data_IF_709886200262
#
_entry.id   IF_709886200262
#
_cell.length_a   1.000
_cell.length_b   1.000
_cell.length_c   1.000
_cell.angle_alpha   90.00
_cell.angle_beta   90.00
_cell.angle_gamma   90.00
#
_symmetry.space_group_name_H-M   'P 1'
#
loop_
_entity.id
_entity.type
_entity.pdbx_description
1 polymer ?
#
# COMPACT_ATOMS: atom_id res chain seq x y z
N UNK A 1 -5.82 -3.20 -4.12
CA UNK A 1 -5.18 -2.14 -3.92
C UNK A 1 -5.72 -2.29 -2.12
N UNK A 2 -4.44 -2.07 -1.25
CA UNK A 2 -5.09 -1.56 -0.33
C UNK A 2 -4.44 -0.63 0.35
N UNK A 3 -5.18 0.63 1.30
CA UNK A 3 -4.69 1.87 1.32
C UNK A 3 -4.59 1.94 3.69
N UNK A 4 -3.31 2.01 3.57
CA UNK A 4 -3.34 2.02 5.17
C UNK A 4 -3.08 3.40 5.61
N UNK A 5 -4.01 4.05 6.96
CA UNK A 5 -3.99 5.09 7.66
C UNK A 5 -3.80 5.67 8.80
N UNK A 6 -3.34 6.88 9.38
CA UNK A 6 -3.86 6.70 10.16
C UNK A 6 -4.61 8.47 10.57
N UNK A 7 -5.87 9.01 11.29
CA UNK A 7 -6.35 10.56 11.69
C UNK A 7 -5.16 11.14 12.55
N UNK A 8 -4.12 10.23 13.11
CA UNK A 8 -3.30 10.80 14.15
C UNK A 8 -1.68 10.16 13.64
N UNK A 9 -0.57 11.02 13.66
CA UNK A 9 0.61 11.06 13.53
C UNK A 9 0.97 10.37 14.54
N UNK A 10 2.08 8.78 13.86
CA UNK A 10 3.19 8.10 15.43
C UNK A 10 1.96 7.13 15.57
N UNK A 11 0.67 6.42 14.72
CA UNK A 11 -0.16 5.59 15.01
C UNK A 11 0.76 3.98 14.62
N UNK A 12 1.71 4.28 13.87
CA UNK A 12 2.67 3.42 13.59
C UNK A 12 1.90 2.73 11.44
N UNK A 13 1.27 3.47 11.29
CA UNK A 13 0.99 3.13 10.29
C UNK A 13 2.36 2.60 8.77
N UNK A 14 3.26 3.61 8.63
CA UNK A 14 4.71 2.80 7.65
C UNK A 14 4.96 1.40 8.42
N UNK A 15 5.23 1.48 9.78
CA UNK A 15 5.19 0.09 10.13
C UNK A 15 4.75 -1.04 10.04
N UNK A 16 3.57 -0.58 10.00
CA UNK A 16 2.19 -1.60 9.90
C UNK A 16 2.39 -2.07 8.13
N UNK A 17 2.58 -1.00 7.45
CA UNK A 17 2.55 -1.12 5.79
C UNK A 17 3.96 -2.09 5.77
N UNK A 18 4.75 -1.77 6.09
CA UNK A 18 6.14 -2.59 6.15
C UNK A 18 5.94 -4.01 6.58
N UNK A 19 5.33 -4.44 7.77
CA UNK A 19 5.30 -5.39 7.84
C UNK A 19 4.42 -6.82 7.14
N UNK A 20 3.49 -5.90 6.85
CA UNK A 20 2.68 -6.56 5.79
C UNK A 20 3.70 -7.18 4.33
N UNK A 21 4.00 -5.51 4.18
CA UNK A 21 5.05 -6.28 2.37
C UNK A 21 5.63 -7.39 3.10
N UNK A 22 5.98 -7.54 4.28
CA UNK A 22 7.21 -8.37 4.77
C UNK A 22 6.88 -9.81 4.63
N UNK A 23 5.54 -9.81 4.95
CA UNK A 23 4.55 -10.91 5.48
C UNK A 23 4.07 -11.21 4.16
N UNK A 24 4.14 -10.45 3.01
CA UNK A 24 3.90 -10.80 1.47
C UNK A 24 4.83 -11.77 0.39
N UNK A 25 6.04 -10.78 0.95
CA UNK A 25 7.69 -11.49 0.39
C UNK A 25 7.76 -13.15 -0.37
N UNK A 26 8.02 -13.24 -1.60
CA UNK A 26 7.81 -14.53 -2.33
C UNK A 26 6.79 -15.29 -1.86
N UNK A 27 5.54 -14.70 -1.58
CA UNK A 27 3.85 -15.26 -1.61
C UNK A 27 3.09 -14.41 -2.94
N UNK A 28 3.80 -13.11 -3.20
CA UNK A 28 2.70 -12.34 -4.13
C UNK A 28 4.11 -11.20 -4.36
N UNK A 29 3.98 -10.98 -5.63
CA UNK A 29 4.58 -9.25 -5.97
C UNK A 29 3.90 -8.13 -5.49
N UNK A 30 4.42 -7.48 -4.66
CA UNK A 30 4.12 -6.18 -3.70
C UNK A 30 4.30 -4.67 -4.48
N UNK A 31 3.91 -4.02 -4.93
CA UNK A 31 3.80 -1.93 -5.09
C UNK A 31 3.47 -1.67 -3.91
N UNK A 32 4.45 -1.26 -3.14
CA UNK A 32 4.56 -0.26 -1.68
C UNK A 32 4.24 1.11 -2.38
N UNK A 33 3.41 2.36 -2.39
CA UNK A 33 3.18 3.58 -2.43
C UNK A 33 3.32 4.14 -1.35
N UNK A 34 4.39 5.03 -1.27
CA UNK A 34 4.80 5.98 -0.59
C UNK A 34 4.53 7.53 0.33
N UNK A 35 3.07 7.32 0.45
CA UNK A 35 2.72 8.86 0.16
C UNK A 35 3.12 9.74 1.77
N UNK A 36 3.58 9.39 2.67
CA UNK A 36 3.77 9.68 3.97
C UNK A 36 5.20 10.57 3.58
N UNK A 37 6.09 9.87 3.03
CA UNK A 37 7.59 10.07 2.91
C UNK A 37 8.29 9.37 3.73
N UNK A 38 7.66 8.13 4.80
CA UNK A 38 8.25 7.47 5.76
C UNK A 38 8.65 6.06 5.53
N UNK A 39 8.45 5.54 4.57
CA UNK A 39 8.63 4.02 4.20
C UNK A 39 10.36 3.97 3.54
N UNK A 40 10.85 4.80 2.49
CA UNK A 40 12.60 4.16 2.36
C UNK A 40 12.83 4.19 3.59
N UNK A 41 12.99 4.89 4.58
CA UNK A 41 13.67 4.76 5.63
C UNK A 41 13.59 3.67 6.64
N UNK A 42 12.74 3.35 6.80
CA UNK A 42 11.50 2.49 7.30
C UNK A 42 12.14 0.88 7.32
N UNK A 43 12.26 0.88 5.53
CA UNK A 43 12.37 -0.54 4.79
C UNK A 43 14.38 -0.45 4.52
N UNK A 44 15.02 0.30 4.78
CA UNK A 44 16.39 0.44 4.31
C UNK A 44 16.93 0.92 3.40
N UNK A 45 15.99 1.20 2.65
CA UNK A 45 16.03 2.26 1.05
C UNK A 45 16.01 3.64 1.52
N UNK A 46 17.25 4.15 0.09
CA UNK A 46 16.66 5.54 -0.02
C UNK A 46 15.54 5.75 -1.02
N UNK A 47 15.18 6.87 -0.54
CA UNK A 47 14.07 7.52 -1.70
C UNK A 47 14.37 7.13 -3.12
N UNK A 48 13.65 6.83 -3.78
CA UNK A 48 13.95 7.45 -5.61
C UNK A 48 13.78 8.43 -5.62
N UNK A 49 14.53 9.23 -6.95
CA UNK A 49 14.15 10.23 -7.29
C UNK A 49 12.99 10.00 -7.68
N UNK A 50 12.59 9.58 -8.56
CA UNK A 50 11.24 8.97 -9.40
C UNK A 50 10.37 8.76 -7.96
N UNK A 51 9.35 9.12 -8.63
CA UNK A 51 8.31 8.73 -7.72
C UNK A 51 7.08 9.57 -8.01
N UNK A 52 5.45 9.19 -7.14
CA UNK A 52 4.48 9.74 -7.61
C UNK A 52 4.56 11.27 -7.78
N UNK A 53 5.47 12.11 -7.30
CA UNK A 53 5.17 13.72 -7.93
C UNK A 53 5.78 13.41 -9.27
N UNK A 54 6.14 13.23 -9.92
CA UNK A 54 6.61 12.71 -11.17
C UNK A 54 5.19 12.49 -12.12
N UNK A 55 4.71 11.72 -11.73
CA UNK A 55 3.38 11.33 -12.73
C UNK A 55 2.18 12.56 -12.23
N UNK A 56 2.18 13.41 -10.71
CA UNK A 56 1.50 14.31 -10.80
C UNK A 56 1.26 15.54 -11.48
N UNK A 57 3.08 15.82 -11.50
CA UNK A 57 3.58 17.29 -12.45
C UNK A 57 3.59 16.58 -14.00
N UNK A 58 3.79 15.89 -14.39
CA UNK A 58 3.68 15.37 -15.64
C UNK A 58 2.75 15.86 -16.65
N UNK A 59 3.09 16.08 -17.98
CA UNK A 59 2.04 16.64 -19.45
C UNK A 59 1.83 15.42 -19.96
N UNK A 60 2.96 14.91 -20.08
CA UNK A 60 2.75 13.62 -21.10
C UNK A 60 3.03 12.26 -20.35
N UNK A 61 1.95 11.07 -20.98
CA UNK A 61 1.70 9.91 -20.19
C UNK A 61 2.84 8.93 -20.47
N UNK A 62 4.14 8.66 -19.40
CA UNK A 62 4.77 7.77 -19.99
C UNK A 62 4.94 6.43 -20.32
N UNK A 63 5.48 5.72 -21.46
CA UNK A 63 5.12 4.40 -22.55
C UNK A 63 4.85 3.62 -21.09
N UNK A 64 4.32 2.17 -21.36
CA UNK A 64 4.23 0.93 -20.97
C UNK A 64 5.54 0.42 -19.78
N UNK A 65 5.12 0.15 -18.61
CA UNK A 65 5.84 -0.46 -17.37
C UNK A 65 6.78 1.22 -16.59
N UNK A 66 6.27 2.04 -17.13
CA UNK A 66 6.73 3.20 -16.36
C UNK A 66 7.30 3.67 -14.89
N UNK A 67 5.43 3.17 -14.52
CA UNK A 67 5.14 3.05 -12.85
C UNK A 67 6.53 1.67 -12.48
N UNK A 68 6.66 0.50 -12.49
CA UNK A 68 7.90 0.24 -12.05
C UNK A 68 9.03 0.27 -12.09
N UNK A 69 9.44 1.13 -13.73
CA UNK A 69 10.58 1.85 -13.55
C UNK A 69 10.72 3.29 -12.77
N UNK A 70 9.73 3.98 -12.18
CA UNK A 70 9.43 5.01 -11.41
C UNK A 70 9.98 4.50 -10.20
N UNK A 71 9.62 3.16 -9.72
CA UNK A 71 10.12 2.49 -8.20
C UNK A 71 11.39 2.06 -8.02
N UNK A 72 12.08 1.72 -6.42
CA UNK A 72 12.83 1.01 -5.96
C UNK A 72 12.37 -0.13 -5.56
N UNK A 73 13.43 -0.91 -6.35
CA UNK A 73 13.23 -2.43 -5.55
C UNK A 73 13.61 -2.75 -4.53
N UNK A 74 13.29 -2.92 -3.41
CA UNK A 74 13.73 -2.60 -2.30
C UNK A 74 13.92 -4.66 -1.68
N UNK A 75 13.19 -5.32 -2.00
CA UNK A 75 13.37 -6.94 -2.38
C UNK A 75 12.95 -7.44 -3.51
N UNK A 76 13.14 -8.63 -3.94
CA UNK A 76 12.93 -9.48 -5.04
C UNK A 76 11.54 -9.03 -4.74
N UNK A 77 10.77 -8.58 -5.88
CA UNK A 77 9.08 -8.33 -6.11
C UNK A 77 8.81 -7.65 -4.93
N UNK A 78 9.41 -6.93 -4.49
CA UNK A 78 8.21 -5.46 -3.38
C UNK A 78 9.38 -4.64 -4.21
N UNK A 79 8.37 -3.91 -5.07
CA UNK A 79 8.94 -2.53 -5.58
C UNK A 79 7.96 -1.10 -4.23
N UNK A 80 9.38 0.32 -4.39
CA UNK A 80 9.10 1.06 -3.73
C UNK A 80 8.41 2.27 -5.09
N UNK A 81 7.12 2.89 -4.94
CA UNK A 81 7.35 4.20 -5.78
C UNK A 81 7.18 5.27 -4.84
N UNK A 82 8.24 6.22 -3.89
CA UNK A 82 8.23 7.08 -3.28
C UNK A 82 7.54 8.52 -3.57
N UNK A 83 7.92 9.51 -2.79
CA UNK A 83 7.66 10.90 -3.15
C UNK A 83 7.84 11.47 -4.54
N UNK A 84 9.56 11.07 -5.17
CA UNK A 84 9.71 11.47 -6.08
C UNK A 84 10.47 12.87 -5.75
N UNK A 85 11.38 13.59 -6.67
CA UNK A 85 11.83 15.02 -7.22
C UNK A 85 11.00 15.14 -8.42
N UNK A 86 9.96 16.38 -8.03
CA UNK A 86 9.56 16.50 -9.44
C UNK A 86 10.47 17.31 -10.82
N UNK A 87 11.38 17.94 -10.34
CA UNK A 87 12.92 18.03 -11.43
C UNK A 87 13.28 16.85 -12.21
N UNK A 88 12.99 15.87 -12.09
CA UNK A 88 13.79 14.45 -12.01
C UNK A 88 13.04 13.97 -13.20
N UNK A 89 11.99 14.21 -13.53
CA UNK A 89 11.50 14.02 -14.96
C UNK A 89 11.61 15.04 -16.25
N UNK A 90 11.86 16.04 -15.86
CA UNK A 90 12.36 16.74 -16.84
C UNK A 90 13.75 16.87 -17.40
N UNK A 91 14.98 16.48 -16.33
CA UNK A 91 16.38 15.84 -16.76
C UNK A 91 16.03 14.63 -17.41
N UNK A 92 15.66 13.50 -17.47
CA UNK A 92 14.99 13.02 -18.39
C UNK A 92 14.22 12.75 -19.59
N UNK A 93 13.91 13.89 -19.98
CA UNK A 93 13.93 14.36 -21.36
C UNK A 93 12.25 13.23 -21.63
N UNK A 94 11.14 13.55 -21.37
CA UNK A 94 10.07 12.97 -21.77
C UNK A 94 9.80 11.38 -22.28
N UNK A 95 10.72 11.20 -23.12
CA UNK A 95 11.21 9.80 -23.98
C UNK A 95 11.54 9.15 -22.69
N UNK A 96 11.21 8.06 -21.78
CA UNK A 96 12.16 7.52 -20.94
C UNK A 96 12.81 5.92 -21.62
N UNK A 97 14.05 6.68 -22.50
CA UNK A 97 15.02 5.28 -22.58
C UNK A 97 15.96 6.24 -21.42
N UNK A 98 15.46 5.44 -20.11
CA UNK A 98 16.38 5.14 -18.79
C UNK A 98 17.58 4.44 -19.46
N UNK A 99 18.80 4.88 -18.86
CA UNK A 99 20.45 4.25 -19.14
C UNK A 99 20.12 2.35 -19.46
N UNK A 100 20.60 1.44 -20.38
CA UNK A 100 20.39 0.13 -20.13
C UNK A 100 20.92 -0.53 -18.96
N UNK A 101 21.60 -0.17 -18.10
CA UNK A 101 22.18 -0.42 -16.71
C UNK A 101 21.25 -0.78 -15.62
N UNK A 102 20.23 -0.07 -15.43
CA UNK A 102 18.81 -1.10 -14.71
C UNK A 102 18.13 -1.73 -15.51
N UNK A 103 18.25 -2.41 -16.70
CA UNK A 103 17.57 -3.19 -17.24
C UNK A 103 18.11 -4.92 -16.52
N UNK A 104 17.33 -5.34 -15.39
CA UNK A 104 17.01 -6.34 -15.10
C UNK A 104 15.28 -6.34 -14.91
N UNK A 105 14.27 -6.14 -15.66
CA UNK A 105 13.16 -6.26 -15.72
C UNK A 105 13.00 -7.94 -15.78
N UNK A 106 12.46 -8.44 -15.28
CA UNK A 106 11.63 -9.70 -15.79
C UNK A 106 10.89 -10.06 -16.35
N UNK A 107 10.70 -10.29 -17.67
CA UNK A 107 9.52 -10.23 -18.38
C UNK A 107 8.30 -11.40 -18.03
N UNK A 108 7.29 -10.96 -17.27
CA UNK A 108 6.17 -11.41 -17.15
C UNK A 108 5.70 -12.51 -18.21
N UNK A 109 5.88 -14.03 -17.96
CA UNK A 109 5.07 -15.12 -18.72
C UNK A 109 3.84 -14.86 -19.00
N UNK A 110 3.14 -14.24 -19.94
CA UNK A 110 1.49 -14.52 -19.98
C UNK A 110 0.97 -15.80 -20.43
N UNK A 111 0.74 -16.70 -18.87
CA UNK A 111 0.53 -18.28 -19.05
C UNK A 111 -1.00 -17.66 -19.26
N UNK A 112 -1.42 -18.21 -20.54
CA UNK A 112 -2.62 -18.04 -20.91
C UNK A 112 -3.76 -18.90 -20.19
N UNK A 113 -4.61 -18.30 -19.26
CA UNK A 113 -5.78 -19.22 -19.18
C UNK A 113 -7.06 -18.77 -20.01
N UNK A 114 -7.71 -20.17 -20.61
CA UNK A 114 -8.60 -20.03 -21.56
C UNK A 114 -10.34 -19.83 -20.92
N UNK A 115 -10.94 -18.50 -21.46
CA UNK A 115 -11.86 -17.92 -20.99
C UNK A 115 -12.98 -18.54 -21.52
N UNK A 116 -13.28 -19.92 -21.25
CA UNK A 116 -14.85 -20.21 -21.25
C UNK A 116 -15.96 -20.09 -19.97
N UNK A 117 -16.92 -19.84 -19.80
CA UNK A 117 -18.08 -20.47 -18.91
C UNK A 117 -17.74 -19.78 -17.71
N UNK A 118 -18.93 -19.06 -16.95
CA UNK A 118 -20.14 -18.29 -17.37
C UNK A 118 -20.61 -17.24 -16.55
N UNK A 119 -21.58 -16.45 -17.43
CA UNK A 119 -21.87 -15.57 -17.25
C UNK A 119 -23.38 -15.58 -16.22
N UNK A 120 -23.52 -14.45 -14.97
CA UNK A 120 -24.35 -14.37 -15.02
C UNK A 120 -24.78 -12.69 -14.40
N UNK A 121 -25.72 -12.53 -15.25
CA UNK A 121 -25.91 -11.11 -15.89
C UNK A 121 -25.99 -9.65 -14.54
N UNK A 122 -25.21 -8.92 -14.80
CA UNK A 122 -25.29 -7.43 -14.31
C UNK A 122 -25.33 -6.43 -15.69
N UNK A 123 -26.91 -5.69 -15.79
CA UNK A 123 -27.30 -5.01 -16.52
C UNK A 123 -26.03 -3.99 -16.73
N UNK A 124 -26.04 -3.80 -18.32
CA UNK A 124 -25.45 -2.18 -18.93
C UNK A 124 -26.58 -1.03 -18.80
N UNK A 125 -26.04 -0.08 -18.03
CA UNK A 125 -26.99 1.15 -17.73
C UNK A 125 -25.69 2.47 -18.27
N UNK A 126 -25.96 3.06 -19.33
CA UNK A 126 -25.21 4.03 -19.19
C UNK A 126 -25.55 5.37 -17.88
N UNK A 127 -24.74 5.99 -18.19
CA UNK A 127 -24.32 7.77 -17.81
C UNK A 127 -23.95 8.11 -16.65
N UNK A 128 -22.80 8.65 -16.30
CA UNK A 128 -22.37 10.36 -16.28
C UNK A 128 -23.36 10.65 -15.03
N UNK A 129 -22.41 10.79 -13.48
CA UNK A 129 -22.45 12.05 -13.09
C UNK A 129 -23.48 12.03 -11.96
N UNK A 130 -23.04 11.58 -10.66
CA UNK A 130 -23.29 12.26 -9.44
C UNK A 130 -22.21 13.07 -8.66
N UNK A 131 -21.15 13.40 -7.82
CA UNK A 131 -22.32 14.70 -6.85
C UNK A 131 -21.42 14.94 -5.77
N UNK A 132 -20.20 14.15 -5.04
CA UNK A 132 -19.99 14.64 -4.02
C UNK A 132 -18.67 15.63 -4.46
N UNK A 133 -18.34 16.12 -3.56
CA UNK A 133 -17.58 17.56 -3.49
C UNK A 133 -16.64 17.34 -4.43
N UNK A 134 -16.31 18.10 -5.56
CA UNK A 134 -15.35 17.90 -6.51
C UNK A 134 -13.99 18.42 -6.02
N UNK A 135 -13.07 17.06 -5.96
CA UNK A 135 -12.05 17.01 -5.51
C UNK A 135 -11.18 16.97 -6.35
N UNK A 136 -10.92 17.78 -7.15
CA UNK A 136 -10.43 18.01 -8.76
C UNK A 136 -9.00 16.75 -8.68
N UNK A 137 -9.04 16.18 -9.89
CA UNK A 137 -7.70 14.77 -9.91
C UNK A 137 -6.93 15.42 -9.51
N UNK A 138 -5.94 14.74 -8.78
CA UNK A 138 -4.32 15.65 -8.46
C UNK A 138 -3.74 15.37 -9.50
N UNK A 139 -3.69 14.98 -10.77
CA UNK A 139 -2.90 14.89 -11.78
C UNK A 139 -2.91 16.19 -12.58
N UNK A 140 -1.62 16.35 -13.08
CA UNK A 140 -2.41 17.76 -14.21
C UNK A 140 -2.40 17.58 -15.08
N UNK A 141 -2.39 16.22 -15.81
CA UNK A 141 -2.80 15.55 -17.17
C UNK A 141 -3.81 14.67 -17.09
N UNK A 142 -4.88 14.68 -17.91
CA UNK A 142 -6.28 13.53 -17.63
C UNK A 142 -5.56 12.14 -18.51
N UNK A 143 -4.73 12.45 -19.09
CA UNK A 143 -3.68 11.39 -19.82
C UNK A 143 -2.48 10.91 -19.32
N UNK A 144 -2.20 11.24 -18.33
CA UNK A 144 -0.81 10.60 -17.51
C UNK A 144 -1.70 10.21 -16.63
N UNK A 145 -3.00 10.71 -15.76
CA UNK A 145 -3.96 10.18 -14.87
C UNK A 145 -4.32 8.21 -15.35
N UNK A 146 -4.70 8.58 -16.75
CA UNK A 146 -5.20 7.38 -17.80
C UNK A 146 -4.12 6.13 -17.47
N UNK A 147 -2.82 6.66 -17.86
CA UNK A 147 -1.52 6.12 -17.90
C UNK A 147 -1.40 5.35 -16.65
N UNK A 148 -0.85 6.11 -16.07
CA UNK A 148 -1.03 5.62 -14.02
C UNK A 148 -1.87 4.67 -13.57
N UNK A 149 -3.13 5.03 -13.97
CA UNK A 149 -4.23 4.13 -13.96
C UNK A 149 -3.82 2.40 -14.70
N UNK A 150 -3.60 3.00 -15.21
CA UNK A 150 -3.80 1.70 -15.95
C UNK A 150 -2.88 0.45 -15.48
N UNK A 151 -1.55 0.99 -15.65
CA UNK A 151 -0.18 0.52 -15.12
C UNK A 151 -0.67 0.10 -13.83
N UNK A 152 -1.33 0.92 -13.05
CA UNK A 152 -2.01 0.29 -11.58
C UNK A 152 -2.58 -0.97 -11.86
N UNK A 153 -3.62 -1.20 -13.11
CA UNK A 153 -4.80 -2.02 -13.14
C UNK A 153 -3.90 -3.23 -13.77
N UNK A 154 -2.94 -2.84 -14.25
CA UNK A 154 -1.87 -4.15 -15.44
C UNK A 154 -0.84 -4.70 -13.94
N UNK A 155 -0.96 -4.02 -12.37
CA UNK A 155 0.44 -4.76 -11.76
C UNK A 155 0.00 -6.12 -11.11
N UNK A 156 0.43 -6.97 -11.98
CA UNK A 156 -0.19 -8.58 -11.28
C UNK A 156 0.38 -8.95 -9.77
N UNK A 157 -0.48 -8.15 -8.25
CA UNK A 157 -0.12 -8.30 -7.58
C UNK A 157 -0.71 -7.46 -6.16
N UNK A 158 -0.48 -7.48 -4.95
CA UNK A 158 -0.54 -5.93 -4.12
C UNK A 158 -0.39 -5.22 -4.46
N UNK A 159 -1.13 -4.09 -4.36
CA UNK A 159 -0.74 -2.56 -3.86
C UNK A 159 -1.04 -2.43 -3.26
N UNK A 160 0.30 -1.77 -1.69
CA UNK A 160 -0.29 -1.38 -0.56
C UNK A 160 0.18 0.07 -0.48
N UNK A 161 -0.47 1.15 -0.28
CA UNK A 161 -0.82 2.31 0.07
C UNK A 161 0.11 2.72 1.41
N UNK A 162 0.96 3.41 1.55
CA UNK A 162 1.26 3.82 2.90
C UNK A 162 0.62 5.24 2.63
N UNK A 163 -0.48 6.11 3.15
CA UNK A 163 -1.17 6.70 3.35
C UNK A 163 -1.11 8.13 4.51
N UNK A 164 -0.13 7.47 5.52
CA UNK A 164 0.57 8.28 6.74
C UNK A 164 -1.01 9.14 7.45
N UNK A 165 -1.01 9.95 7.30
CA UNK A 165 -2.26 10.37 7.66
C UNK A 165 -3.57 10.88 6.98
N UNK A 166 -3.83 10.03 6.08
CA UNK A 166 -4.55 10.21 4.95
C UNK A 166 -4.92 11.33 4.50
N UNK A 167 -3.92 13.32 4.22
CA UNK A 167 -4.35 13.98 3.96
C UNK A 167 -4.12 14.31 2.56
N UNK A 168 -3.02 13.47 1.74
CA UNK A 168 -2.61 13.79 0.80
C UNK A 168 -3.82 13.53 -0.70
N UNK A 169 -3.98 14.24 -1.47
CA UNK A 169 -5.39 14.27 -2.56
C UNK A 169 -5.10 12.75 -3.14
N UNK A 170 -3.84 12.15 -3.31
CA UNK A 170 -3.99 11.11 -3.91
C UNK A 170 -4.82 9.74 -3.06
N UNK A 171 -4.44 10.17 -1.81
CA UNK A 171 -4.82 9.19 -0.59
C UNK A 171 -6.40 9.28 -1.02
N UNK A 172 -7.49 10.03 -1.05
CA UNK A 172 -8.82 10.20 -1.71
C UNK A 172 -8.75 9.54 -3.10
N UNK A 173 -7.58 10.18 -4.15
CA UNK A 173 -7.80 9.11 -5.36
C UNK A 173 -7.75 7.57 -5.34
N UNK A 174 -6.96 7.02 -4.33
CA UNK A 174 -7.16 5.57 -4.32
C UNK A 174 -8.76 5.07 -3.95
N UNK A 175 -8.84 5.54 -2.55
CA UNK A 175 -10.25 5.30 -2.25
C UNK A 175 -11.41 5.28 -3.03
N UNK A 176 -11.35 6.39 -3.72
CA UNK A 176 -12.31 6.46 -4.86
C UNK A 176 -12.24 5.81 -6.27
N UNK A 177 -10.99 5.30 -6.02
CA UNK A 177 -10.84 3.48 -6.89
C UNK A 177 -11.32 2.53 -6.80
N UNK A 178 -11.78 2.18 -5.30
CA UNK A 178 -12.22 1.08 -4.53
C UNK A 178 -11.14 0.52 -3.73
N UNK A 179 -9.90 1.17 -3.61
CA UNK A 179 -8.95 0.63 -2.14
C UNK A 179 -9.17 0.61 -0.95
N UNK A 180 -9.15 -0.86 -0.84
CA UNK A 180 -9.92 -0.89 1.12
C UNK A 180 -9.09 -0.16 1.60
N UNK A 181 -9.38 0.35 2.79
CA UNK A 181 -9.19 1.59 3.34
C UNK A 181 -8.93 1.09 4.93
N UNK A 182 -7.81 0.68 5.14
CA UNK A 182 -7.81 -0.01 6.50
C UNK A 182 -7.05 1.31 7.56
N UNK A 183 -7.59 1.36 8.64
CA UNK A 183 -7.47 2.40 9.82
C UNK A 183 -6.26 1.87 10.55
N UNK A 184 -5.01 2.19 10.90
CA UNK A 184 -3.98 1.98 11.39
C UNK A 184 -4.55 3.06 12.99
N UNK A 185 -4.81 2.20 14.36
CA UNK A 185 -4.66 3.49 15.48
C UNK A 185 -4.20 2.92 16.79
N UNK A 186 -3.12 3.72 17.26
CA UNK A 186 -2.66 2.98 19.17
C UNK A 186 -4.12 3.23 19.26
N UNK A 187 -4.03 2.68 20.74
CA UNK A 187 -5.23 2.38 21.88
C UNK A 187 -5.10 3.84 22.75
N UNK A 188 -4.81 5.40 22.24
CA UNK A 188 -4.90 6.29 23.47
C UNK A 188 -6.38 7.76 22.69
N UNK A 189 -6.72 8.14 23.91
CA UNK A 189 -8.35 8.46 23.58
C UNK A 189 -8.13 9.82 22.47
N UNK A 190 -7.12 10.06 22.44
CA UNK A 190 -6.80 11.02 21.36
C UNK A 190 -7.11 10.39 19.83
N UNK A 191 -6.39 9.29 19.69
CA UNK A 191 -6.51 8.78 18.37
C UNK A 191 -7.78 8.27 18.41
N UNK A 192 -8.53 7.73 18.94
CA UNK A 192 -9.90 7.19 19.12
C UNK A 192 -10.93 8.56 18.20
N UNK A 193 -10.77 9.93 19.30
CA UNK A 193 -11.35 11.18 18.97
C UNK A 193 -11.41 11.45 17.87
N UNK A 194 -9.96 11.78 17.22
CA UNK A 194 -9.54 11.75 15.97
C UNK A 194 -10.07 10.89 14.75
N UNK A 195 -10.12 9.37 15.02
CA UNK A 195 -10.98 8.62 14.32
C UNK A 195 -12.15 8.63 14.24
N UNK A 196 -12.95 8.85 14.84
CA UNK A 196 -14.29 9.49 15.02
C UNK A 196 -14.87 10.55 14.09
N UNK A 197 -13.75 11.42 14.12
CA UNK A 197 -14.19 13.16 13.71
C UNK A 197 -13.54 12.88 11.94
N UNK A 198 -12.33 11.62 11.87
CA UNK A 198 -12.48 11.98 10.26
C UNK A 198 -13.05 11.20 9.22
N UNK A 199 -13.81 10.47 9.93
CA UNK A 199 -15.08 10.07 9.02
C UNK A 199 -16.02 10.37 8.40
N UNK A 200 -15.83 11.88 8.60
CA UNK A 200 -16.79 13.14 7.76
C UNK A 200 -15.79 13.11 6.30
N UNK A 201 -14.65 12.87 6.59
CA UNK A 201 -13.30 13.27 5.62
C UNK A 201 -13.57 11.91 4.31
N UNK A 202 -13.41 10.75 4.99
CA UNK A 202 -12.68 9.72 4.59
C UNK A 202 -13.89 8.25 4.82
N UNK A 203 -14.88 8.79 5.06
CA UNK A 203 -15.74 7.61 5.80
C UNK A 203 -15.99 6.84 6.43
N UNK A 204 -16.24 5.84 7.03
CA UNK A 204 -16.02 4.68 7.81
C UNK A 204 -14.79 3.94 6.91
N UNK A 205 -13.65 3.06 7.76
CA UNK A 205 -12.77 2.37 7.18
C UNK A 205 -13.14 1.30 7.08
N UNK A 206 -13.04 0.65 6.30
CA UNK A 206 -13.32 -0.84 5.88
C UNK A 206 -12.77 -1.99 6.99
N UNK A 207 -11.48 -1.47 7.80
CA UNK A 207 -11.13 -2.23 8.63
C UNK A 207 -10.08 -1.76 9.87
N UNK A 208 -9.73 -2.05 10.79
CA UNK A 208 -8.84 -1.40 11.74
C UNK A 208 -7.88 -2.50 11.97
N UNK A 209 -6.44 -2.02 11.94
CA UNK A 209 -5.44 -2.33 12.69
C UNK A 209 -5.19 -1.50 13.58
N UNK A 210 -5.63 -2.70 15.13
CA UNK A 210 -5.25 -1.92 16.29
C UNK A 210 -4.14 -1.81 16.71
N UNK A 211 -3.13 -0.80 17.44
CA UNK A 211 -1.76 -1.44 17.80
C UNK A 211 -1.92 -1.24 19.84
N UNK A 212 -1.95 -2.45 20.34
CA UNK A 212 -2.25 -2.30 21.58
C UNK A 212 -1.25 -2.33 22.48
N UNK A 213 -1.01 -0.86 23.11
CA UNK A 213 0.15 -0.91 23.93
C UNK A 213 -0.29 -0.97 25.45
N UNK A 214 0.55 -1.10 26.54
CA UNK A 214 0.33 -1.98 27.89
C UNK A 214 0.37 -0.38 28.59
N UNK A 215 -1.12 -0.57 29.99
CA UNK A 215 -1.05 0.71 30.61
C UNK A 215 -2.03 1.60 29.85
N UNK A 216 -2.27 1.81 28.62
CA UNK A 216 -3.75 2.09 28.09
C UNK A 216 -5.03 1.69 28.28
N UNK A 217 -5.60 2.46 28.92
CA UNK A 217 -7.23 2.13 29.68
C UNK A 217 -7.90 1.34 28.23
N UNK A 218 -7.83 2.27 27.14
CA UNK A 218 -8.81 2.13 25.89
C UNK A 218 -8.05 0.93 25.26
N UNK A 219 -9.37 -0.22 24.79
CA UNK A 219 -8.84 -1.39 24.35
C UNK A 219 -9.32 -1.79 23.36
N UNK A 220 -8.88 -2.54 22.32
CA UNK A 220 -9.70 -2.92 20.63
C UNK A 220 -11.24 -2.79 21.18
N UNK A 221 -11.89 -3.33 21.66
CA UNK A 221 -13.07 -4.43 21.88
C UNK A 221 -14.04 -2.71 22.10
N UNK A 222 -13.42 -1.66 23.20
CA UNK A 222 -13.83 -0.64 22.98
C UNK A 222 -14.08 0.31 21.89
N UNK A 223 -13.30 0.64 20.84
CA UNK A 223 -13.36 0.93 19.78
C UNK A 223 -13.82 1.02 18.67
N UNK A 224 -14.34 -0.92 18.53
CA UNK A 224 -15.31 -1.28 17.80
C UNK A 224 -16.57 -0.53 17.58
N UNK A 225 -17.42 -0.13 19.22
CA UNK A 225 -18.24 0.57 19.46
C UNK A 225 -18.46 2.11 18.51
N UNK A 226 -17.28 2.54 18.80
CA UNK A 226 -16.61 4.26 18.56
C UNK A 226 -16.71 3.82 17.02
N UNK A 227 -15.89 3.26 16.35
CA UNK A 227 -15.59 3.27 14.70
C UNK A 227 -16.90 2.69 14.15
N UNK A 228 -17.15 1.82 14.16
CA UNK A 228 -18.42 0.97 13.47
C UNK A 228 -17.65 0.69 12.29
N UNK A 229 -16.19 -0.13 12.34
CA UNK A 229 -15.42 -0.83 11.63
C UNK A 229 -14.83 -1.83 12.41
N UNK A 230 -14.68 -2.88 11.50
CA UNK A 230 -14.17 -4.21 12.58
C UNK A 230 -12.80 -4.15 12.55
N UNK A 231 -12.31 -4.61 13.92
CA UNK A 231 -11.03 -4.80 14.03
C UNK A 231 -10.23 -5.81 13.42
N UNK A 232 -9.58 -6.08 12.75
CA UNK A 232 -8.99 -7.57 11.75
C UNK A 232 -7.78 -7.45 12.57
N UNK A 233 -7.22 -6.97 12.89
CA UNK A 233 -5.98 -7.17 13.73
C UNK A 233 -5.28 -6.61 14.81
N UNK A 234 -4.98 -7.11 16.08
CA UNK A 234 -4.58 -6.30 17.32
C UNK A 234 -3.17 -6.75 17.00
N UNK A 235 -2.45 -5.39 16.87
CA UNK A 235 -0.76 -5.46 17.04
C UNK A 235 -0.15 -5.43 18.14
N UNK A 236 -0.04 -6.39 19.49
CA UNK A 236 0.90 -5.71 20.12
C UNK A 236 2.09 -4.70 19.92
N UNK A 237 1.85 -3.46 20.69
CA UNK A 237 3.88 -2.77 20.92
C UNK A 237 4.58 -3.42 21.37
N UNK A 238 5.79 -3.48 20.83
CA UNK A 238 7.22 -4.34 21.41
C UNK A 238 7.95 -3.04 20.82
N UNK A 239 9.07 -2.74 21.86
CA UNK A 239 10.41 -1.95 22.23
C UNK A 239 11.34 -2.53 20.34
N UNK A 240 10.67 -4.09 20.40
CA UNK A 240 11.97 -4.46 19.33
C UNK A 240 11.18 -3.90 17.76
N UNK A 241 9.74 -3.77 17.86
CA UNK A 241 9.02 -3.16 16.54
C UNK A 241 9.77 -1.67 16.49
N UNK A 242 9.73 -0.78 17.25
CA UNK A 242 10.42 0.24 17.06
C UNK A 242 11.85 0.67 16.64
N UNK A 243 12.97 -0.50 17.57
CA UNK A 243 14.15 -0.95 17.22
C UNK A 243 14.79 -1.24 15.57
N UNK A 244 13.55 -2.28 15.29
CA UNK A 244 13.69 -2.44 13.51
C UNK A 244 13.57 -1.71 12.80
N UNK A 245 12.15 -0.79 12.88
CA UNK A 245 12.01 0.35 12.09
C UNK A 245 13.35 1.35 12.40
N UNK A 246 13.84 2.12 13.61
CA UNK A 246 14.68 2.98 13.54
C UNK A 246 15.71 2.41 12.72
N UNK A 247 15.98 1.17 12.61
CA UNK A 247 17.72 0.36 11.87
C UNK A 247 16.77 0.19 10.53
N UNK A 248 16.05 1.12 10.41
CA UNK A 248 15.60 0.77 8.57
C UNK A 248 15.57 -1.35 8.00
N UNK A 249 15.21 -1.99 8.86
CA UNK A 249 15.00 -3.54 9.01
C UNK A 249 13.53 -3.87 8.84
N UNK A 250 12.31 -3.06 8.59
CA UNK A 250 11.15 -3.92 8.62
C UNK A 250 11.04 -5.17 7.59
N UNK A 251 11.40 -4.86 6.59
CA UNK A 251 11.54 -5.76 5.63
C UNK A 251 12.84 -6.84 5.45
N UNK A 252 13.80 -6.60 5.66
CA UNK A 252 14.93 -7.76 5.49
C UNK A 252 15.19 -8.25 6.79
N UNK A 253 14.42 -7.78 7.65
CA UNK A 253 14.86 -8.67 8.99
C UNK A 253 13.23 -8.19 10.29
N UNK A 254 12.04 -8.60 9.22
CA UNK A 254 10.72 -8.45 9.66
C UNK A 254 10.35 -9.30 11.46
N UNK A 255 9.66 -8.64 11.84
CA UNK A 255 9.31 -8.94 13.19
C UNK A 255 8.00 -9.42 13.06
N UNK A 256 7.89 -10.67 13.25
CA UNK A 256 6.88 -11.54 13.27
C UNK A 256 5.36 -11.48 13.75
N UNK A 257 5.44 -10.57 14.79
CA UNK A 257 4.41 -10.05 15.40
C UNK A 257 3.47 -9.36 14.59
N UNK A 258 3.75 -8.63 13.93
CA UNK A 258 2.83 -7.85 13.03
C UNK A 258 2.52 -8.77 12.06
N UNK A 259 3.82 -9.34 11.23
CA UNK A 259 3.06 -10.34 10.35
C UNK A 259 2.16 -11.84 10.89
N UNK A 260 1.97 -12.30 11.93
CA UNK A 260 1.38 -12.84 12.69
C UNK A 260 -0.37 -12.58 12.95
N UNK A 261 0.08 -11.46 13.48
CA UNK A 261 -0.86 -10.49 13.60
C UNK A 261 -2.07 -9.98 12.52
N UNK A 262 -1.57 -9.74 11.62
CA UNK A 262 -1.93 -9.33 10.30
C UNK A 262 -2.44 -10.58 9.05
N UNK A 263 -1.53 -11.61 9.47
CA UNK A 263 -1.75 -13.02 8.90
C UNK A 263 -3.44 -13.28 8.61
N UNK A 264 -4.41 -13.03 9.90
CA UNK A 264 -5.88 -13.61 9.13
C UNK A 264 -6.13 -12.58 8.37
N UNK A 265 -6.15 -11.16 8.82
CA UNK A 265 -7.10 -10.17 7.21
C UNK A 265 -6.23 -10.41 6.26
N UNK A 266 -5.22 -10.42 5.86
CA UNK A 266 -4.36 -10.74 4.95
C UNK A 266 -5.08 -12.20 4.30
N UNK A 267 -5.13 -13.22 4.65
CA UNK A 267 -5.97 -14.57 4.11
C UNK A 267 -7.03 -13.83 3.61
N UNK A 268 -7.88 -13.40 4.38
CA UNK A 268 -9.48 -12.84 4.03
C UNK A 268 -9.69 -11.78 2.90
N UNK A 269 -8.40 -10.99 2.50
CA UNK A 269 -8.18 -10.14 1.80
C UNK A 269 -7.59 -10.36 0.55
N UNK A 270 -7.13 -11.74 0.43
CA UNK A 270 -6.69 -12.52 -0.88
C UNK A 270 -8.13 -12.87 -1.25
N UNK A 271 -8.63 -13.78 -0.02
CA UNK A 271 -9.49 -15.16 -0.96
C UNK A 271 -10.53 -14.00 -1.74
N UNK A 272 -10.76 -12.72 -0.83
CA UNK A 272 -11.97 -12.07 -1.75
C UNK A 272 -11.71 -11.13 -2.80
N UNK A 273 -9.94 -11.03 -3.06
CA UNK A 273 -9.46 -10.38 -4.14
C UNK A 273 -9.27 -11.25 -5.40
N UNK A 274 -9.56 -12.19 -5.32
CA UNK A 274 -9.20 -13.53 -6.39
C UNK A 274 -7.56 -13.80 -6.80
N UNK A 275 -6.89 -13.20 -6.19
CA UNK A 275 -5.29 -13.50 -6.03
C UNK A 275 -5.14 -14.52 -6.15
N UNK A 276 -4.47 -15.06 -6.90
CA UNK A 276 -3.65 -16.50 -7.01
C UNK A 276 -2.24 -16.14 -5.89
N UNK A 277 -1.86 -16.56 -4.68
CA UNK A 277 -0.82 -17.08 -4.08
C UNK A 277 0.16 -18.13 -4.47
N UNK A 278 1.80 -17.87 -4.57
CA UNK A 278 2.63 -18.73 -4.83
C UNK A 278 2.42 -19.92 -3.08
N UNK A 279 2.31 -20.92 -2.88
CA UNK A 279 2.85 -21.29 -1.83
C UNK A 279 4.39 -21.43 -1.38
N UNK A 280 4.03 -20.78 -0.24
CA UNK A 280 5.85 -20.36 0.13
C UNK A 280 6.54 -21.42 0.12
N UNK A 281 7.56 -21.89 -0.61
CA UNK A 281 8.55 -22.88 -0.07
C UNK A 281 8.91 -23.64 1.59
N UNK A 282 8.50 -24.55 1.75
CA UNK A 282 9.28 -24.79 3.46
C UNK A 282 10.68 -24.19 4.00
N UNK A 283 10.41 -23.81 4.88
CA UNK A 283 11.54 -22.72 4.98
C UNK A 283 12.49 -24.24 5.74
N UNK A 284 13.28 -24.19 5.05
CA UNK A 284 14.80 -24.98 5.75
C UNK A 284 15.39 -24.38 6.77
N UNK A 285 14.81 -25.14 7.92
CA UNK A 285 15.17 -24.65 9.37
C UNK A 285 17.06 -25.30 9.09
N UNK A 286 17.57 -24.14 8.64
CA UNK A 286 19.14 -24.81 9.62
C UNK A 286 19.15 -24.73 10.83
N UNK A 287 19.04 -26.10 11.21
CA UNK A 287 19.29 -26.87 12.51
C UNK A 287 20.48 -27.97 11.83
N UNK A 288 21.33 -28.11 12.88
CA UNK A 288 22.33 -29.07 12.90
C UNK A 288 23.79 -29.19 12.05
N UNK A 289 24.66 -28.38 12.27
CA UNK A 289 26.08 -28.58 12.12
C UNK A 289 26.48 -28.83 13.56
N UNK A 290 26.75 -29.97 14.04
CA UNK A 290 27.43 -30.30 15.36
C UNK A 290 28.99 -30.11 14.77
#
# INVERSE_FOLDING_TARGET
MLAMWSPKGGAGTTTVVAGLAAHCVARIPVLLIDLAGDLAPVVGSEPSRLGWRNWLESTHPPGSGALLRSCAEVLPEVWLLSQGDVGAWERHGGDLELPEAAVSAPTLRATGVDRDAHSIGASVADAATDGGPDVATPFRSPTVERAFRQQLDDFEGLVIIDGGRGEHPLFSWFQRRGAASWMVLRGCYLGLRRAAQSRARHGVPDAVVWISEPGRAIRARDADKVLRAPIVADVPWRPVIARTTDAGLSLTRPNDVIAKALAPAWRTLVERSGITIATPAPSVRAHDAA
#
